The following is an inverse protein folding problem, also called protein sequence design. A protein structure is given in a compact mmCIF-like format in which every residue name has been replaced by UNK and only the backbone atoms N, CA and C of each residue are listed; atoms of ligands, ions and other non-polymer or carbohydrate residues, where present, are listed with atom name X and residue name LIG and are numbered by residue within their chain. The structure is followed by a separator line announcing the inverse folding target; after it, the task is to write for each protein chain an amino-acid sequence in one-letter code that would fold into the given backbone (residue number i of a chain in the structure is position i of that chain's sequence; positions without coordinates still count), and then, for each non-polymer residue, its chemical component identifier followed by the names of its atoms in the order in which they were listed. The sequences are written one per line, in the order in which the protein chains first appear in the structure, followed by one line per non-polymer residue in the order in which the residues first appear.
data_IF_126541359217
#
_entry.id   IF_126541359217
#
_cell.length_a   1.000
_cell.length_b   1.000
_cell.length_c   1.000
_cell.angle_alpha   90.00
_cell.angle_beta   90.00
_cell.angle_gamma   90.00
#
_symmetry.space_group_name_H-M   'P 1'
#
loop_
_entity.id
_entity.type
_entity.pdbx_description
1 polymer ?
#
# COMPACT_ATOMS: atom_id res chain seq x y z
N UNK A 1 -56.44 96.75 28.66
CA UNK A 1 -55.14 96.09 28.12
C UNK A 1 -55.46 94.52 28.21
N UNK A 2 -55.20 93.45 27.92
CA UNK A 2 -55.53 92.05 28.06
C UNK A 2 -53.63 91.48 28.27
N UNK A 3 -53.73 90.65 29.39
CA UNK A 3 -52.15 90.25 29.16
C UNK A 3 -52.83 88.30 29.06
N UNK A 4 -52.27 87.48 27.82
CA UNK A 4 -52.25 86.38 27.37
C UNK A 4 -51.19 85.87 28.63
N UNK A 5 -51.21 84.83 29.63
CA UNK A 5 -50.35 83.86 29.84
C UNK A 5 -50.15 82.59 29.22
N UNK A 6 -48.50 82.41 28.62
CA UNK A 6 -48.29 81.68 27.83
C UNK A 6 -48.16 80.17 28.41
N UNK A 7 -48.56 79.17 27.76
CA UNK A 7 -48.12 77.84 28.46
C UNK A 7 -46.79 77.39 28.83
N UNK A 8 -46.63 76.56 29.46
CA UNK A 8 -45.84 76.07 30.07
C UNK A 8 -45.40 74.82 29.51
N UNK A 9 -44.03 75.10 29.40
CA UNK A 9 -43.35 74.07 28.22
C UNK A 9 -42.39 73.29 28.90
N UNK A 10 -41.77 72.88 30.54
CA UNK A 10 -40.90 72.10 31.10
C UNK A 10 -41.15 70.56 31.19
N UNK A 11 -42.60 70.32 30.84
CA UNK A 11 -43.36 69.50 31.33
C UNK A 11 -43.08 68.19 30.76
N UNK A 12 -42.87 68.57 29.35
CA UNK A 12 -43.17 67.73 28.03
C UNK A 12 -41.27 67.37 27.66
N UNK A 13 -40.25 67.82 27.85
CA UNK A 13 -38.94 67.26 27.96
C UNK A 13 -38.62 66.08 28.66
N UNK A 14 -39.25 66.41 30.28
CA UNK A 14 -38.54 65.26 31.09
C UNK A 14 -39.19 64.26 31.09
N UNK A 15 -40.56 63.55 30.38
CA UNK A 15 -41.06 62.97 29.76
C UNK A 15 -40.30 62.03 29.04
N UNK A 16 -39.39 62.96 27.86
CA UNK A 16 -39.23 61.96 26.10
C UNK A 16 -37.75 61.66 26.93
N UNK A 17 -37.09 62.22 27.84
CA UNK A 17 -35.66 61.86 28.54
C UNK A 17 -35.64 60.54 28.96
N UNK A 18 -37.08 60.29 30.20
CA UNK A 18 -37.16 59.48 30.72
C UNK A 18 -37.90 58.10 29.70
N UNK A 19 -38.64 57.78 28.59
CA UNK A 19 -38.89 57.30 27.82
C UNK A 19 -37.49 56.60 27.33
N UNK A 20 -36.35 57.61 26.78
CA UNK A 20 -35.41 57.45 26.06
C UNK A 20 -34.46 56.65 26.53
N UNK A 21 -34.24 56.54 27.86
CA UNK A 21 -33.52 55.50 29.00
C UNK A 21 -33.58 54.44 29.17
N UNK A 22 -35.53 54.59 29.02
CA UNK A 22 -36.09 53.22 29.07
C UNK A 22 -35.93 52.37 28.38
N UNK A 23 -35.98 52.76 26.70
CA UNK A 23 -35.41 52.30 25.72
C UNK A 23 -34.17 51.72 25.31
N UNK A 24 -33.40 52.46 25.70
CA UNK A 24 -31.86 52.35 25.61
C UNK A 24 -31.50 50.91 26.93
N UNK A 25 -32.19 51.10 27.93
CA UNK A 25 -32.11 49.66 29.00
C UNK A 25 -32.44 48.47 28.11
N UNK A 26 -33.72 48.75 27.72
CA UNK A 26 -34.63 47.45 27.10
C UNK A 26 -33.94 47.02 26.35
N UNK A 27 -33.41 47.28 25.37
CA UNK A 27 -32.30 47.07 23.91
C UNK A 27 -31.10 46.56 24.68
N UNK A 28 -30.46 47.39 25.95
CA UNK A 28 -29.15 46.38 26.18
C UNK A 28 -29.23 45.61 26.93
N UNK A 29 -30.36 44.84 27.32
CA UNK A 29 -31.04 43.79 27.99
C UNK A 29 -31.33 42.98 26.63
N UNK A 30 -31.62 43.45 25.78
CA UNK A 30 -31.95 41.98 24.33
C UNK A 30 -30.91 41.79 24.03
N UNK A 31 -29.50 42.71 23.55
CA UNK A 31 -28.43 42.30 23.28
C UNK A 31 -27.66 41.60 23.91
N UNK A 32 -27.39 41.82 25.05
CA UNK A 32 -26.72 40.92 26.31
C UNK A 32 -27.32 39.78 26.60
N UNK A 33 -28.70 39.68 25.72
CA UNK A 33 -29.63 38.21 26.19
C UNK A 33 -29.01 37.68 25.05
N UNK A 34 -29.37 38.26 23.84
CA UNK A 34 -28.82 37.36 22.38
C UNK A 34 -27.11 36.82 22.52
N UNK A 35 -26.38 38.07 22.95
CA UNK A 35 -25.04 37.74 23.37
C UNK A 35 -24.98 36.41 23.77
N UNK A 36 -25.71 35.87 24.97
CA UNK A 36 -25.79 35.00 25.95
C UNK A 36 -26.04 33.73 25.26
N UNK A 37 -26.76 33.69 24.48
CA UNK A 37 -27.59 32.56 23.83
C UNK A 37 -26.51 32.23 22.94
N UNK A 38 -25.75 32.81 22.09
CA UNK A 38 -24.96 32.84 20.97
C UNK A 38 -23.75 31.91 21.41
N UNK A 39 -22.91 32.81 22.65
CA UNK A 39 -22.06 31.68 23.40
C UNK A 39 -22.47 30.58 24.11
N UNK A 40 -23.93 30.35 24.53
CA UNK A 40 -24.40 28.83 25.33
C UNK A 40 -24.34 27.89 24.00
N UNK A 41 -25.16 28.36 22.85
CA UNK A 41 -24.91 27.32 21.45
C UNK A 41 -23.70 27.59 20.69
N UNK A 42 -22.54 28.02 20.99
CA UNK A 42 -20.96 27.92 20.89
C UNK A 42 -20.63 26.98 21.46
N UNK A 43 -20.84 26.81 22.91
CA UNK A 43 -19.96 25.91 23.46
C UNK A 43 -20.86 24.77 23.69
N UNK A 44 -21.92 24.48 23.44
CA UNK A 44 -23.21 22.90 23.19
C UNK A 44 -22.36 22.74 21.65
N UNK A 45 -22.05 23.54 21.00
CA UNK A 45 -21.69 22.94 19.14
C UNK A 45 -20.02 22.24 19.62
N UNK A 46 -19.28 22.99 20.38
CA UNK A 46 -17.69 22.48 20.58
C UNK A 46 -17.73 21.21 21.66
N UNK A 47 -18.75 21.47 22.67
CA UNK A 47 -18.73 20.07 23.45
C UNK A 47 -18.84 18.49 22.40
N UNK A 48 -20.41 18.99 21.11
CA UNK A 48 -20.97 18.13 20.35
C UNK A 48 -19.42 17.63 19.85
N UNK A 49 -18.15 17.99 19.08
CA UNK A 49 -17.59 17.89 18.12
C UNK A 49 -16.45 17.19 19.33
N UNK A 50 -16.04 18.03 20.55
CA UNK A 50 -15.50 16.93 21.39
C UNK A 50 -15.32 15.60 21.12
N UNK A 51 -16.92 15.71 21.88
CA UNK A 51 -17.70 14.13 22.24
C UNK A 51 -17.82 13.39 20.88
N UNK A 52 -17.70 13.67 19.50
CA UNK A 52 -17.99 13.14 18.41
C UNK A 52 -16.18 12.30 17.95
N UNK A 53 -15.63 13.56 18.46
CA UNK A 53 -14.02 12.98 17.93
C UNK A 53 -13.79 11.75 19.15
N UNK A 54 -13.68 12.31 20.25
CA UNK A 54 -13.83 10.93 21.15
C UNK A 54 -14.31 9.54 20.92
N UNK A 55 -15.74 9.34 20.52
CA UNK A 55 -16.48 8.16 19.86
C UNK A 55 -15.73 8.27 18.52
N UNK A 56 -15.08 8.51 17.96
CA UNK A 56 -14.05 8.20 16.82
C UNK A 56 -13.14 7.24 17.43
N UNK A 57 -12.43 7.81 18.17
CA UNK A 57 -11.40 7.11 18.94
C UNK A 57 -11.66 6.04 18.96
N UNK A 58 -12.96 6.14 20.20
CA UNK A 58 -13.24 4.79 20.85
C UNK A 58 -13.53 3.77 20.02
N UNK A 59 -14.22 3.91 18.82
CA UNK A 59 -14.46 3.14 17.70
C UNK A 59 -13.29 2.08 17.22
N UNK A 60 -12.03 3.31 17.20
CA UNK A 60 -10.93 2.92 16.35
C UNK A 60 -10.25 2.42 17.23
N UNK A 61 -9.77 2.50 18.68
CA UNK A 61 -9.58 1.74 19.55
C UNK A 61 -10.19 0.48 19.84
N UNK A 62 -11.79 0.08 20.24
CA UNK A 62 -12.13 -0.72 19.93
C UNK A 62 -12.31 -1.84 18.73
N UNK A 63 -11.84 -1.48 17.36
CA UNK A 63 -11.45 -2.07 16.66
C UNK A 63 -9.99 -2.69 15.90
N UNK A 64 -9.30 -1.46 16.61
CA UNK A 64 -8.13 -2.50 16.75
C UNK A 64 -8.28 -3.69 17.94
N UNK A 65 -8.45 -3.59 18.77
CA UNK A 65 -8.59 -4.47 20.32
C UNK A 65 -9.33 -5.27 19.36
N UNK A 66 -9.91 -5.61 18.97
CA UNK A 66 -11.14 -6.44 18.45
C UNK A 66 -9.86 -7.27 17.51
N UNK A 67 -9.45 -6.73 16.36
CA UNK A 67 -8.59 -7.37 15.20
C UNK A 67 -7.27 -7.76 16.25
N UNK A 68 -6.47 -7.67 17.27
CA UNK A 68 -5.75 -7.71 17.96
C UNK A 68 -6.12 -9.08 18.53
N UNK A 69 -7.31 -9.48 19.57
CA UNK A 69 -8.04 -10.51 19.68
C UNK A 69 -7.79 -11.20 18.60
N UNK A 70 -8.48 -11.21 17.45
CA UNK A 70 -8.63 -11.96 16.35
C UNK A 70 -7.39 -12.40 15.83
N UNK A 71 -6.53 -11.95 15.85
CA UNK A 71 -5.28 -12.29 15.21
C UNK A 71 -4.21 -13.07 16.45
N UNK A 72 -4.20 -12.78 17.66
CA UNK A 72 -4.31 -13.80 18.76
C UNK A 72 -4.73 -15.43 18.76
N UNK A 73 -6.34 -14.90 18.37
CA UNK A 73 -6.86 -16.35 18.53
C UNK A 73 -6.65 -17.48 16.85
N UNK A 74 -6.42 -16.48 15.91
CA UNK A 74 -5.92 -16.99 14.97
C UNK A 74 -4.38 -17.58 15.52
N UNK A 75 -3.77 -17.15 15.40
CA UNK A 75 -2.14 -18.00 16.49
C UNK A 75 -2.08 -18.91 16.70
N UNK A 76 -3.11 -19.13 17.79
CA UNK A 76 -3.50 -20.06 18.44
C UNK A 76 -4.04 -21.61 17.43
N UNK A 77 -5.40 -21.00 16.40
CA UNK A 77 -5.38 -22.00 15.82
C UNK A 77 -4.39 -22.35 14.72
N UNK A 78 -2.55 -21.53 14.66
CA UNK A 78 -1.95 -21.75 14.28
C UNK A 78 -2.12 -21.50 12.05
N UNK A 79 -3.50 -20.54 12.00
CA UNK A 79 -3.86 -19.97 11.05
C UNK A 79 -2.96 -18.83 10.95
N UNK A 80 -2.02 -18.82 10.64
CA UNK A 80 -0.68 -17.23 10.48
C UNK A 80 -1.22 -16.22 9.01
N UNK A 81 -1.51 -16.83 8.34
CA UNK A 81 -2.10 -15.74 7.43
C UNK A 81 -3.37 -14.81 7.83
N UNK A 82 -4.38 -15.49 8.50
CA UNK A 82 -5.48 -14.79 9.48
C UNK A 82 -4.55 -13.77 10.37
N UNK A 83 -3.67 -14.51 10.94
CA UNK A 83 -3.60 -13.70 12.50
C UNK A 83 -2.26 -12.10 11.29
N UNK A 84 -1.71 -12.64 10.34
CA UNK A 84 -1.00 -11.74 10.07
C UNK A 84 -1.84 -10.28 9.13
N UNK A 85 -2.77 -10.88 9.16
CA UNK A 85 -3.73 -9.98 8.13
C UNK A 85 -4.73 -9.06 9.20
N UNK A 86 -5.13 -9.45 10.48
CA UNK A 86 -6.04 -9.41 11.63
C UNK A 86 -4.99 -8.49 12.41
N UNK A 87 -3.60 -8.52 12.47
CA UNK A 87 -2.35 -7.63 13.59
C UNK A 87 -1.85 -6.72 12.27
N UNK A 88 -1.68 -6.33 10.85
CA UNK A 88 -1.77 -5.60 10.16
C UNK A 88 -2.52 -4.48 9.85
N UNK A 89 -4.08 -5.04 10.40
CA UNK A 89 -5.50 -4.39 10.24
C UNK A 89 -5.38 -3.36 11.62
N UNK A 90 -4.64 -4.04 12.95
CA UNK A 90 -4.58 -3.37 14.15
C UNK A 90 -3.45 -2.08 14.19
N UNK A 91 -2.38 -2.33 13.68
CA UNK A 91 -1.83 -1.39 13.26
C UNK A 91 -2.14 -0.34 12.74
N UNK A 92 -2.66 -0.32 11.43
CA UNK A 92 -3.13 0.86 10.46
C UNK A 92 -4.38 1.11 11.22
N UNK A 93 -4.85 0.89 12.23
CA UNK A 93 -5.90 1.57 13.09
C UNK A 93 -5.34 1.80 14.29
N UNK A 94 -4.40 1.41 14.58
CA UNK A 94 -3.06 2.32 15.70
C UNK A 94 -2.46 3.70 15.12
N UNK A 95 -2.17 3.72 13.89
CA UNK A 95 -1.61 4.97 13.54
C UNK A 95 -2.51 6.09 13.20
N UNK A 96 -4.03 5.71 13.11
CA UNK A 96 -4.86 6.41 12.83
C UNK A 96 -4.75 7.08 14.35
N UNK A 97 -5.03 7.14 15.56
CA UNK A 97 -4.88 7.81 16.60
C UNK A 97 -3.54 7.63 17.51
N UNK A 98 -2.26 7.93 16.46
CA UNK A 98 -1.16 7.76 17.03
C UNK A 98 -0.41 6.99 18.63
N UNK A 99 -1.50 5.86 18.73
CA UNK A 99 -1.32 4.78 19.75
C UNK A 99 -0.40 3.59 19.56
N UNK A 100 0.73 3.40 20.54
CA UNK A 100 1.39 2.95 20.35
C UNK A 100 1.40 1.33 20.49
N UNK A 101 1.30 0.63 19.12
CA UNK A 101 0.95 -0.57 19.02
C UNK A 101 2.13 -1.63 19.05
N UNK A 102 3.48 -1.33 19.61
CA UNK A 102 4.44 -2.32 19.98
C UNK A 102 4.07 -3.97 19.70
N UNK A 103 3.23 -4.27 20.97
CA UNK A 103 3.12 -5.74 20.41
C UNK A 103 2.64 -6.28 19.47
N UNK A 104 1.37 -5.63 19.02
CA UNK A 104 0.93 -5.87 17.59
C UNK A 104 1.95 -6.32 16.42
N UNK A 105 2.74 -5.31 16.50
CA UNK A 105 3.98 -5.27 15.65
C UNK A 105 4.63 -6.44 15.64
N UNK A 106 5.08 -6.63 16.77
CA UNK A 106 5.81 -8.02 17.26
C UNK A 106 5.78 -9.01 16.90
N UNK A 107 4.09 -8.96 17.09
CA UNK A 107 3.00 -10.14 16.40
C UNK A 107 3.38 -10.49 14.92
N UNK A 108 3.01 -9.83 14.43
CA UNK A 108 2.70 -9.43 13.01
C UNK A 108 4.06 -9.78 12.37
N UNK A 109 5.57 -9.35 12.67
CA UNK A 109 6.58 -9.95 12.58
C UNK A 109 6.68 -11.38 12.56
N UNK A 110 6.22 -11.67 13.56
CA UNK A 110 6.29 -13.80 14.10
C UNK A 110 5.31 -14.21 13.01
N UNK A 111 4.02 -13.67 12.89
CA UNK A 111 2.89 -14.11 12.40
C UNK A 111 3.52 -14.11 10.69
N UNK A 112 4.23 -13.38 10.11
CA UNK A 112 4.51 -13.45 8.90
C UNK A 112 6.06 -14.52 8.62
N UNK A 113 6.84 -14.48 9.63
CA UNK A 113 7.57 -15.40 9.31
C UNK A 113 6.52 -17.22 9.50
N UNK A 114 5.92 -17.19 10.20
CA UNK A 114 5.80 -18.66 10.31
C UNK A 114 4.71 -18.43 9.18
N UNK A 115 3.93 -17.60 8.27
CA UNK A 115 3.57 -17.51 7.15
C UNK A 115 4.90 -17.81 5.96
N UNK A 116 5.92 -17.61 6.16
CA UNK A 116 6.67 -18.22 5.40
C UNK A 116 6.58 -19.80 5.48
N UNK A 117 7.00 -20.03 6.48
CA UNK A 117 7.52 -21.18 6.86
C UNK A 117 5.95 -22.14 6.87
N UNK A 118 5.19 -21.70 6.90
CA UNK A 118 3.86 -22.50 6.34
C UNK A 118 4.13 -22.85 5.03
N UNK A 119 4.61 -22.19 3.59
CA UNK A 119 4.32 -22.07 2.25
C UNK A 119 5.64 -23.63 2.43
N UNK A 120 6.82 -23.13 3.18
CA UNK A 120 8.31 -24.25 2.73
C UNK A 120 7.25 -25.62 3.01
N UNK A 121 6.53 -25.93 4.57
CA UNK A 121 5.31 -26.80 4.96
C UNK A 121 4.50 -27.59 3.40
N UNK A 122 4.26 -26.60 2.76
CA UNK A 122 2.94 -26.68 1.80
C UNK A 122 3.86 -27.32 0.64
N UNK A 123 4.75 -26.69 0.07
CA UNK A 123 5.76 -26.79 -1.01
C UNK A 123 6.16 -28.12 -0.98
N UNK A 124 7.06 -28.62 0.87
CA UNK A 124 7.29 -29.85 0.71
C UNK A 124 6.53 -31.33 0.29
N UNK A 125 5.05 -30.77 0.63
CA UNK A 125 4.13 -31.59 0.36
C UNK A 125 3.52 -32.16 -0.91
N UNK A 126 3.32 -30.81 -1.71
CA UNK A 126 3.48 -30.95 -2.88
C UNK A 126 4.49 -31.32 -3.86
N UNK A 127 5.57 -31.41 -3.67
CA UNK A 127 7.17 -32.19 -4.17
C UNK A 127 6.95 -33.31 -3.36
N UNK A 128 6.44 -33.63 -2.63
CA UNK A 128 6.37 -35.33 -2.28
C UNK A 128 5.70 -36.23 -3.19
N UNK A 129 4.03 -35.09 -3.18
CA UNK A 129 3.24 -35.70 -3.83
C UNK A 129 3.96 -36.06 -5.38
N UNK A 130 4.29 -35.35 -5.55
CA UNK A 130 5.20 -34.98 -7.22
C UNK A 130 6.45 -36.27 -7.33
N UNK A 131 6.44 -36.93 -6.23
CA UNK A 131 7.67 -37.52 -6.11
C UNK A 131 8.93 -36.72 -6.26
N UNK A 132 9.56 -35.66 -6.12
CA UNK A 132 10.72 -34.98 -6.32
C UNK A 132 11.15 -35.09 -4.96
N UNK A 133 11.67 -35.99 -5.03
CA UNK A 133 12.67 -36.30 -3.42
C UNK A 133 13.89 -35.77 -3.01
N UNK A 134 14.56 -35.06 -4.08
CA UNK A 134 15.66 -34.12 -3.36
C UNK A 134 15.06 -32.79 -3.23
N UNK A 135 14.43 -31.96 -3.84
CA UNK A 135 14.04 -31.03 -3.69
C UNK A 135 12.85 -30.98 -2.58
N UNK A 136 12.12 -31.57 -2.02
CA UNK A 136 11.37 -32.09 -1.08
C UNK A 136 12.63 -31.91 0.17
N UNK A 137 13.38 -32.91 -0.14
CA UNK A 137 14.71 -33.28 1.17
C UNK A 137 15.21 -31.35 1.54
N UNK A 138 15.78 -31.25 0.52
CA UNK A 138 16.28 -29.49 0.72
C UNK A 138 15.30 -27.91 1.06
N UNK A 139 13.51 -28.86 0.86
CA UNK A 139 12.45 -27.60 1.23
C UNK A 139 12.97 -28.20 2.54
N UNK A 140 12.76 -28.65 3.23
CA UNK A 140 12.63 -29.69 4.81
C UNK A 140 13.77 -29.11 5.82
N UNK A 141 15.15 -28.97 4.75
CA UNK A 141 15.80 -29.04 5.67
C UNK A 141 16.25 -27.14 5.82
N UNK A 142 15.80 -26.45 5.17
CA UNK A 142 15.22 -24.74 5.51
C UNK A 142 14.30 -24.27 6.60
N UNK A 143 13.71 -25.09 7.01
CA UNK A 143 12.53 -25.06 7.88
C UNK A 143 13.20 -24.86 9.37
N UNK A 144 13.20 -23.47 9.57
CA UNK A 144 13.96 -24.00 11.05
C UNK A 144 13.23 -24.33 12.39
N UNK A 145 13.94 -24.98 13.73
CA UNK A 145 13.95 -25.91 14.10
C UNK A 145 13.13 -25.04 15.65
N UNK A 146 12.44 -23.50 15.52
CA UNK A 146 12.03 -22.86 16.39
C UNK A 146 10.68 -22.59 15.64
N UNK A 147 10.30 -22.75 14.67
CA UNK A 147 9.10 -22.38 13.68
C UNK A 147 7.99 -23.09 14.38
N UNK A 148 7.15 -22.41 14.86
CA UNK A 148 5.61 -23.09 15.00
C UNK A 148 5.11 -24.70 14.08
N UNK A 149 5.84 -25.18 13.02
CA UNK A 149 5.52 -26.27 12.09
C UNK A 149 6.82 -26.96 12.38
N UNK A 150 7.72 -27.02 13.10
CA UNK A 150 8.78 -27.45 13.23
C UNK A 150 8.38 -29.27 14.07
N UNK A 151 7.54 -28.98 14.57
CA UNK A 151 6.51 -30.60 14.75
C UNK A 151 6.10 -31.73 13.32
N UNK A 152 5.83 -30.52 12.41
CA UNK A 152 5.40 -31.47 11.49
C UNK A 152 6.30 -32.15 10.24
N UNK A 153 7.71 -31.11 10.46
CA UNK A 153 8.85 -32.11 10.18
C UNK A 153 9.58 -33.16 9.83
N UNK A 154 9.25 -33.71 11.31
CA UNK A 154 9.58 -35.31 11.21
C UNK A 154 8.60 -36.45 10.75
N UNK A 155 7.26 -36.14 10.48
CA UNK A 155 6.33 -36.47 9.69
C UNK A 155 6.56 -36.58 8.39
N UNK A 156 7.07 -35.62 7.59
CA UNK A 156 7.49 -35.37 6.39
C UNK A 156 8.68 -35.84 5.91
N UNK A 157 9.26 -35.88 6.96
CA UNK A 157 10.68 -36.93 6.46
C UNK A 157 10.70 -38.10 6.79
N UNK A 158 9.94 -38.53 7.45
CA UNK A 158 9.29 -40.21 7.51
C UNK A 158 8.31 -40.45 6.42
N UNK A 159 7.41 -39.18 5.64
CA UNK A 159 6.79 -39.51 3.98
C UNK A 159 7.89 -39.47 3.33
N UNK A 160 9.21 -38.52 3.46
CA UNK A 160 9.74 -38.57 2.78
C UNK A 160 10.73 -40.14 2.35
N UNK A 161 11.15 -40.81 3.57
CA UNK A 161 11.66 -42.21 3.93
C UNK A 161 10.44 -43.21 3.52
N UNK A 162 9.45 -43.40 3.45
CA UNK A 162 8.62 -44.03 2.77
C UNK A 162 8.58 -43.85 1.43
N UNK A 163 8.40 -42.61 0.84
CA UNK A 163 8.89 -42.39 -0.84
C UNK A 163 9.73 -43.17 -1.35
N UNK A 164 11.11 -42.90 -0.78
CA UNK A 164 12.27 -43.51 -1.18
C UNK A 164 12.53 -45.11 -1.02
N UNK A 165 11.97 -45.48 -0.02
CA UNK A 165 11.57 -47.16 -0.16
C UNK A 165 10.88 -47.14 -2.07
N UNK A 166 9.36 -46.84 -1.72
CA UNK A 166 8.75 -47.01 -2.98
C UNK A 166 9.66 -46.93 -4.16
N UNK A 167 10.19 -46.05 -4.66
CA UNK A 167 11.46 -45.60 -5.31
C UNK A 167 12.75 -46.67 -5.27
N UNK A 168 12.81 -47.04 -4.68
CA UNK A 168 14.02 -48.39 -4.62
C UNK A 168 13.31 -49.44 -5.21
N UNK A 169 12.30 -49.55 -4.28
CA UNK A 169 11.13 -50.90 -4.86
C UNK A 169 11.00 -51.17 -6.66
N UNK A 170 10.76 -49.90 -7.03
CA UNK A 170 10.49 -49.73 -8.30
C UNK A 170 11.68 -49.94 -8.95
N UNK A 171 13.00 -49.76 -8.77
CA UNK A 171 13.88 -49.61 -9.23
C UNK A 171 14.24 -51.07 -9.09
N UNK A 172 14.13 -51.58 -7.84
CA UNK A 172 14.83 -53.16 -8.26
C UNK A 172 14.01 -54.03 -9.39
N UNK A 173 12.42 -54.04 -9.26
CA UNK A 173 11.17 -54.11 -9.93
C UNK A 173 11.58 -53.99 -11.62
N UNK A 174 12.24 -52.81 -11.79
CA UNK A 174 12.93 -51.95 -12.71
C UNK A 174 13.88 -53.18 -13.78
N UNK A 175 14.82 -53.38 -12.33
CA UNK A 175 16.27 -53.89 -12.96
C UNK A 175 15.46 -55.37 -13.05
N UNK A 176 14.95 -56.19 -12.79
CA UNK A 176 14.50 -57.77 -12.94
C UNK A 176 13.70 -57.61 -14.04
N UNK A 177 12.47 -56.40 -14.61
CA UNK A 177 12.09 -56.43 -16.05
C UNK A 177 13.76 -55.73 -16.61
N UNK A 178 15.09 -55.83 -16.27
CA UNK A 178 15.96 -55.60 -17.38
C UNK A 178 15.55 -53.96 -18.03
N UNK A 179 15.04 -53.11 -17.37
CA UNK A 179 14.13 -52.00 -17.89
C UNK A 179 15.65 -51.07 -16.71
N UNK A 180 16.49 -50.85 -17.24
CA UNK A 180 17.94 -50.38 -16.81
C UNK A 180 17.81 -48.67 -16.38
N UNK A 181 16.73 -48.30 -17.38
CA UNK A 181 16.89 -46.79 -17.96
C UNK A 181 15.52 -46.27 -16.54
N UNK A 182 14.69 -47.04 -15.78
CA UNK A 182 13.75 -46.34 -15.02
C UNK A 182 14.86 -46.89 -13.49
N UNK A 183 16.08 -48.54 -13.78
CA UNK A 183 16.40 -48.54 -12.48
C UNK A 183 17.64 -47.48 -11.91
N UNK A 184 17.90 -47.37 -12.88
CA UNK A 184 19.15 -45.99 -13.12
C UNK A 184 18.71 -44.48 -12.25
N UNK A 185 17.46 -44.11 -13.16
CA UNK A 185 16.81 -43.24 -12.79
C UNK A 185 15.99 -43.22 -11.19
N UNK A 186 15.52 -44.28 -11.06
CA UNK A 186 15.30 -44.37 -9.27
C UNK A 186 16.23 -44.43 -8.21
N UNK A 187 17.91 -45.31 -8.52
CA UNK A 187 18.55 -45.15 -7.78
C UNK A 187 19.40 -43.85 -7.50
N UNK A 188 19.36 -42.65 -8.80
CA UNK A 188 20.33 -41.49 -9.06
C UNK A 188 18.73 -40.43 -7.80
N UNK A 189 17.60 -40.68 -7.74
CA UNK A 189 16.78 -39.67 -7.15
C UNK A 189 16.90 -40.29 -5.70
N UNK A 190 17.36 -41.03 -5.71
CA UNK A 190 17.49 -41.94 -3.99
C UNK A 190 18.73 -41.17 -3.50
N UNK A 191 19.84 -41.07 -4.39
CA UNK A 191 21.13 -40.94 -4.51
C UNK A 191 21.06 -39.63 -4.01
N UNK A 192 20.01 -38.83 -4.56
CA UNK A 192 20.11 -37.39 -4.75
C UNK A 192 19.90 -36.09 -3.28
N UNK A 193 19.14 -37.22 -2.53
CA UNK A 193 18.58 -37.15 -1.40
C UNK A 193 19.73 -37.38 -0.32
N UNK A 194 20.06 -38.87 -0.45
CA UNK A 194 21.27 -39.32 0.62
C UNK A 194 22.11 -40.13 -0.10
N UNK A 195 23.06 -39.16 -0.45
CA UNK A 195 24.30 -39.82 -1.27
C UNK A 195 24.74 -41.30 -0.54
N UNK A 196 24.63 -41.32 0.90
CA UNK A 196 24.99 -42.50 1.42
C UNK A 196 23.77 -43.53 1.80
N UNK A 197 23.02 -43.75 0.94
CA UNK A 197 22.47 -44.49 1.08
C UNK A 197 22.74 -46.33 0.64
N UNK A 198 23.12 -47.04 1.03
CA UNK A 198 23.96 -48.40 0.65
C UNK A 198 22.35 -49.16 -0.08
N UNK A 199 21.23 -49.13 -0.24
CA UNK A 199 20.53 -49.35 -1.16
C UNK A 199 20.46 -49.12 -2.60
N UNK A 200 20.46 -48.13 -2.61
CA UNK A 200 20.62 -47.36 -3.57
C UNK A 200 22.09 -47.35 -4.29
N UNK A 201 22.78 -47.27 -3.05
CA UNK A 201 24.45 -47.34 -4.05
C UNK A 201 24.36 -48.76 -4.65
N UNK A 202 24.30 -50.31 -3.38
CA UNK A 202 23.79 -50.83 -3.57
C UNK A 202 23.37 -51.91 -5.38
N UNK A 203 21.78 -50.90 -5.46
CA UNK A 203 21.08 -50.85 -6.58
C UNK A 203 21.71 -50.34 -8.06
N UNK A 204 22.46 -49.59 -7.50
CA UNK A 204 23.43 -48.62 -8.65
C UNK A 204 24.07 -49.78 -9.43
N UNK A 205 25.05 -50.47 -8.33
CA UNK A 205 25.86 -51.75 -8.35
C UNK A 205 25.56 -52.75 -8.94
N UNK A 206 24.57 -53.67 -8.36
CA UNK A 206 23.57 -54.23 -9.48
C UNK A 206 23.20 -54.17 -10.92
N UNK A 207 22.58 -52.69 -10.99
CA UNK A 207 22.45 -52.76 -12.24
C UNK A 207 23.76 -52.59 -13.79
N UNK A 208 24.78 -51.97 -13.16
CA UNK A 208 26.03 -51.87 -13.92
C UNK A 208 26.20 -53.46 -13.68
N UNK A 209 26.67 -54.25 -13.03
CA UNK A 209 26.43 -55.83 -12.99
C UNK A 209 25.73 -56.67 -13.65
N UNK A 210 24.43 -56.40 -13.93
CA UNK A 210 23.65 -56.78 -14.88
C UNK A 210 23.87 -56.43 -16.51
N UNK A 211 24.76 -56.07 -16.85
CA UNK A 211 25.63 -55.68 -18.23
C UNK A 211 24.40 -54.16 -19.18
N UNK A 212 23.87 -53.17 -17.99
CA UNK A 212 22.86 -52.07 -18.06
C UNK A 212 24.24 -51.33 -19.29
N UNK A 213 24.24 -51.40 -20.34
CA UNK A 213 25.04 -50.33 -21.11
C UNK A 213 25.39 -49.21 -20.47
N UNK A 214 26.81 -48.50 -20.24
CA UNK A 214 27.60 -48.00 -19.66
C UNK A 214 26.82 -46.34 -19.98
N UNK A 215 26.33 -45.31 -18.76
CA UNK A 215 25.36 -44.79 -19.20
C UNK A 215 26.13 -43.66 -20.46
N UNK A 216 24.74 -43.64 -21.84
CA UNK A 216 25.50 -42.84 -22.82
C UNK A 216 25.46 -41.49 -22.31
N UNK A 217 27.39 -41.00 -22.43
CA UNK A 217 27.60 -39.66 -22.15
C UNK A 217 26.97 -38.95 -22.37
N UNK A 218 25.69 -38.21 -21.42
CA UNK A 218 24.78 -37.48 -20.56
C UNK A 218 25.38 -36.42 -22.27
N UNK A 219 24.66 -36.46 -23.22
CA UNK A 219 24.82 -35.48 -24.70
C UNK A 219 25.08 -34.08 -23.29
N UNK A 220 26.00 -33.50 -23.62
CA UNK A 220 25.52 -32.04 -22.59
C UNK A 220 24.21 -31.77 -22.52
N UNK A 221 23.78 -31.52 -21.11
CA UNK A 221 22.67 -31.12 -21.53
C UNK A 221 22.76 -29.70 -20.95
N UNK A 222 22.46 -28.98 -22.28
CA UNK A 222 22.73 -27.68 -22.45
C UNK A 222 21.86 -27.31 -21.80
N UNK A 223 22.18 -27.02 -20.46
CA UNK A 223 21.09 -26.40 -18.94
C UNK A 223 20.74 -25.91 -20.39
N UNK A 224 19.07 -25.70 -20.24
CA UNK A 224 18.42 -24.37 -21.76
C UNK A 224 18.53 -23.08 -20.51
N UNK A 225 19.65 -22.53 -21.41
CA UNK A 225 20.00 -21.66 -20.32
C UNK A 225 18.49 -20.10 -20.52
N UNK A 226 17.70 -20.15 -19.26
CA UNK A 226 16.79 -19.43 -19.32
C UNK A 226 17.19 -17.96 -19.56
N UNK A 227 17.55 -17.56 -20.50
CA UNK A 227 18.02 -16.45 -20.88
C UNK A 227 16.88 -14.91 -20.72
N UNK A 228 15.87 -15.06 -20.56
CA UNK A 228 15.46 -14.31 -20.17
C UNK A 228 14.83 -13.88 -18.49
N UNK A 229 14.96 -15.06 -18.19
CA UNK A 229 15.24 -14.44 -16.28
C UNK A 229 16.50 -14.08 -16.03
N UNK A 230 17.81 -14.53 -16.87
CA UNK A 230 18.84 -13.78 -16.75
C UNK A 230 18.76 -12.27 -16.96
N UNK A 231 18.29 -11.94 -18.27
CA UNK A 231 18.04 -10.99 -18.38
C UNK A 231 17.42 -9.76 -17.63
N UNK A 232 16.30 -10.26 -16.94
CA UNK A 232 15.55 -10.14 -15.96
C UNK A 232 16.38 -9.32 -14.93
N UNK A 233 17.20 -10.32 -14.42
CA UNK A 233 18.24 -10.37 -13.38
C UNK A 233 19.12 -9.19 -13.51
N UNK A 234 19.75 -9.34 -14.64
CA UNK A 234 20.19 -8.57 -14.80
C UNK A 234 20.17 -6.32 -14.63
N UNK A 235 18.55 -6.71 -15.38
CA UNK A 235 18.12 -5.21 -15.53
C UNK A 235 17.31 -5.21 -14.19
N UNK A 236 17.07 -5.96 -13.11
CA UNK A 236 16.83 -5.39 -12.22
C UNK A 236 17.95 -5.21 -11.06
N UNK A 237 19.34 -5.63 -11.35
CA UNK A 237 20.64 -5.12 -11.18
C UNK A 237 20.92 -3.64 -11.02
N UNK A 238 20.28 -3.28 -11.95
CA UNK A 238 20.32 -2.08 -12.88
C UNK A 238 21.34 -1.55 -14.30
N UNK A 239 21.72 -2.98 -14.30
CA UNK A 239 22.85 -3.58 -15.22
C UNK A 239 21.72 -3.73 -17.05
N UNK A 240 21.43 -2.49 -17.89
CA UNK A 240 20.54 -2.28 -18.71
C UNK A 240 21.21 -2.69 -20.20
N UNK A 241 22.35 -2.48 -20.06
CA UNK A 241 23.23 -3.00 -21.26
C UNK A 241 23.56 -4.30 -21.61
N UNK A 242 24.02 -5.00 -20.31
CA UNK A 242 23.89 -6.42 -19.90
C UNK A 242 22.80 -6.99 -20.39
N UNK A 243 21.43 -6.45 -19.94
CA UNK A 243 20.78 -7.37 -20.03
C UNK A 243 20.03 -7.59 -21.61
N UNK A 244 20.00 -6.32 -22.29
CA UNK A 244 19.95 -5.92 -23.53
C UNK A 244 20.41 -7.31 -24.25
N UNK A 245 22.00 -7.25 -23.89
CA UNK A 245 22.99 -8.11 -24.26
C UNK A 245 22.49 -9.49 -24.21
N UNK A 246 22.24 -9.90 -23.11
CA UNK A 246 21.63 -11.39 -22.97
C UNK A 246 20.25 -11.99 -23.43
N UNK A 247 19.39 -10.62 -23.78
CA UNK A 247 18.18 -11.14 -24.07
C UNK A 247 18.17 -11.07 -25.75
N UNK A 248 18.93 -10.67 -26.34
CA UNK A 248 19.59 -9.97 -27.94
C UNK A 248 20.20 -11.40 -27.76
N UNK A 249 20.96 -12.81 -26.99
CA UNK A 249 21.59 -13.52 -27.44
C UNK A 249 21.06 -14.83 -27.79
N UNK A 250 19.35 -14.98 -27.05
CA UNK A 250 18.34 -15.85 -27.09
C UNK A 250 17.96 -16.01 -28.98
N UNK A 251 17.60 -16.95 -29.52
CA UNK A 251 16.86 -17.39 -30.64
C UNK A 251 15.27 -17.45 -30.34
N UNK A 252 14.70 -17.14 -29.09
CA UNK A 252 13.37 -17.14 -28.65
C UNK A 252 12.68 -16.00 -28.87
N UNK A 253 11.27 -15.88 -29.47
CA UNK A 253 10.57 -14.97 -29.78
C UNK A 253 10.63 -13.84 -29.06
N UNK A 254 10.16 -14.16 -27.52
CA UNK A 254 9.82 -13.74 -26.75
C UNK A 254 11.18 -12.89 -25.91
N UNK A 255 12.64 -13.32 -25.98
CA UNK A 255 13.76 -12.94 -26.12
C UNK A 255 13.76 -11.59 -26.94
N UNK A 256 13.44 -11.69 -27.82
CA UNK A 256 13.71 -10.53 -28.82
C UNK A 256 12.50 -9.43 -28.81
N UNK A 257 11.56 -9.96 -28.33
CA UNK A 257 10.26 -8.99 -27.91
C UNK A 257 10.83 -8.24 -26.45
N UNK A 258 11.55 -8.59 -25.64
CA UNK A 258 12.05 -8.29 -24.24
C UNK A 258 13.42 -7.33 -24.87
N UNK A 259 14.15 -8.18 -25.25
CA UNK A 259 15.26 -6.93 -25.82
C UNK A 259 14.76 -5.64 -26.42
N UNK A 260 14.03 -5.50 -27.39
CA UNK A 260 13.34 -4.54 -27.87
C UNK A 260 12.84 -3.32 -26.90
N UNK A 261 11.79 -4.02 -25.86
CA UNK A 261 11.51 -2.85 -24.96
C UNK A 261 12.35 -2.62 -24.02
N UNK A 262 14.11 -3.18 -23.94
CA UNK A 262 14.57 -2.95 -23.06
C UNK A 262 15.82 -2.13 -23.55
N UNK A 263 15.59 -2.03 -25.38
CA UNK A 263 16.46 -0.86 -25.83
C UNK A 263 15.61 0.01 -25.96
N UNK A 264 14.29 0.01 -26.16
CA UNK A 264 13.27 1.69 -26.32
C UNK A 264 13.14 2.36 -25.12
N UNK A 265 13.99 1.42 -23.48
CA UNK A 265 13.54 2.30 -22.84
C UNK A 265 14.89 2.87 -22.86
N UNK A 266 15.83 2.09 -22.48
CA UNK A 266 17.83 2.97 -22.71
C UNK A 266 17.08 3.91 -23.02
N UNK A 267 17.04 4.32 -24.69
CA UNK A 267 16.77 5.61 -25.29
C UNK A 267 15.97 6.27 -24.45
N UNK A 268 15.04 6.53 -24.21
CA UNK A 268 14.03 6.88 -23.60
C UNK A 268 14.46 7.71 -22.23
N UNK A 269 15.24 6.37 -21.27
CA UNK A 269 15.78 7.03 -19.89
C UNK A 269 17.31 7.79 -20.30
N UNK A 270 18.14 7.66 -20.93
CA UNK A 270 19.04 8.25 -21.62
C UNK A 270 18.28 10.03 -22.09
N UNK A 271 17.16 10.27 -22.31
CA UNK A 271 16.59 11.37 -23.08
C UNK A 271 15.29 11.49 -21.35
N UNK A 272 15.44 11.32 -20.28
CA UNK A 272 14.51 11.18 -18.84
C UNK A 272 14.43 12.54 -18.88
N UNK A 273 15.18 14.02 -18.91
CA UNK A 273 15.07 15.06 -18.29
C UNK A 273 13.95 15.78 -19.75
N UNK A 274 13.67 15.36 -20.97
CA UNK A 274 12.71 15.49 -21.67
C UNK A 274 11.88 15.00 -22.10
N UNK A 275 11.37 13.73 -21.44
CA UNK A 275 10.13 13.03 -22.10
C UNK A 275 10.29 11.99 -20.68
N UNK A 276 10.20 11.84 -19.54
CA UNK A 276 10.18 10.91 -18.30
C UNK A 276 9.06 10.36 -18.20
N UNK A 277 7.44 10.54 -18.38
CA UNK A 277 6.48 9.82 -18.84
C UNK A 277 6.56 9.01 -19.82
N UNK A 278 7.18 9.16 -20.54
CA UNK A 278 7.58 7.65 -21.88
C UNK A 278 8.50 6.94 -21.31
N UNK A 279 9.65 7.38 -20.75
CA UNK A 279 10.42 6.58 -19.82
C UNK A 279 9.67 5.82 -18.70
N UNK A 280 8.34 6.39 -18.16
CA UNK A 280 7.54 5.93 -17.20
C UNK A 280 7.23 4.26 -17.79
N UNK A 281 6.40 4.61 -18.67
CA UNK A 281 5.44 4.06 -19.45
C UNK A 281 6.06 2.62 -20.07
N UNK A 282 7.59 3.17 -20.84
CA UNK A 282 8.35 1.95 -21.27
C UNK A 282 8.67 1.09 -20.12
N UNK A 283 9.25 1.47 -19.47
CA UNK A 283 9.27 0.94 -17.63
C UNK A 283 8.58 -0.30 -17.16
N UNK A 284 7.60 0.45 -17.36
CA UNK A 284 6.21 -0.48 -16.36
C UNK A 284 5.91 -1.66 -17.35
N UNK A 285 6.33 -1.79 -18.90
CA UNK A 285 6.32 -2.51 -20.17
C UNK A 285 7.30 -3.60 -19.97
N UNK A 286 8.40 -3.56 -18.63
CA UNK A 286 9.23 -4.28 -18.48
C UNK A 286 8.94 -5.47 -17.32
N UNK A 287 8.71 -6.42 -17.63
CA UNK A 287 8.66 -7.38 -15.95
C UNK A 287 9.70 -6.77 -15.18
N UNK A 288 8.79 -6.40 -13.63
CA UNK A 288 10.16 -6.44 -12.51
C UNK A 288 10.37 -5.06 -12.82
N UNK A 289 9.91 -4.04 -13.81
CA UNK A 289 10.41 -2.55 -13.85
C UNK A 289 9.85 -1.82 -13.10
N UNK A 290 8.83 -1.85 -12.74
CA UNK A 290 8.70 -0.93 -11.48
C UNK A 290 9.27 -1.09 -9.70
N UNK A 291 10.05 -2.23 -9.97
CA UNK A 291 10.91 -2.55 -8.89
C UNK A 291 12.09 -2.18 -8.67
N UNK A 292 12.45 -1.98 -10.38
CA UNK A 292 13.94 -1.63 -10.68
C UNK A 292 14.83 -0.15 -9.81
N UNK A 293 15.97 -0.61 -10.16
CA UNK A 293 16.35 1.13 -9.89
C UNK A 293 16.45 2.12 -10.78
N UNK A 294 15.82 2.04 -11.53
CA UNK A 294 15.52 3.03 -12.68
C UNK A 294 14.39 3.99 -12.31
N UNK A 295 13.28 3.35 -11.60
CA UNK A 295 11.80 3.54 -11.10
C UNK A 295 12.40 5.19 -10.11
N UNK A 296 13.13 5.30 -9.28
CA UNK A 296 13.58 5.99 -8.40
C UNK A 296 13.63 7.72 -9.08
N UNK A 297 15.23 7.30 -9.74
CA UNK A 297 15.13 8.95 -10.93
C UNK A 297 13.82 9.42 -11.74
N UNK A 298 13.08 8.66 -12.32
CA UNK A 298 12.28 8.93 -12.99
C UNK A 298 11.15 9.65 -12.15
N UNK A 299 10.49 8.68 -11.35
CA UNK A 299 9.92 9.60 -10.53
C UNK A 299 10.21 11.15 -10.09
N UNK A 300 11.82 10.55 -9.63
CA UNK A 300 11.97 12.21 -8.70
C UNK A 300 12.01 13.32 -10.22
N UNK A 301 12.01 12.84 -11.37
CA UNK A 301 12.31 13.78 -12.99
C UNK A 301 10.52 14.08 -13.49
N UNK A 302 9.71 13.48 -13.06
CA UNK A 302 8.49 13.69 -13.10
C UNK A 302 8.08 14.42 -11.89
N UNK A 303 8.13 14.45 -10.84
CA UNK A 303 8.14 14.94 -9.46
C UNK A 303 8.06 16.54 -10.20
N UNK A 304 9.51 16.49 -10.50
CA UNK A 304 10.46 18.41 -10.83
C UNK A 304 9.78 18.77 -11.61
N UNK A 305 9.55 18.32 -12.87
CA UNK A 305 8.55 18.72 -13.99
C UNK A 305 6.78 19.34 -13.42
N UNK A 306 6.49 18.26 -13.05
CA UNK A 306 4.95 18.50 -12.36
C UNK A 306 4.98 19.87 -10.72
N UNK A 307 5.99 19.66 -10.10
CA UNK A 307 6.62 20.46 -9.15
C UNK A 307 6.87 22.28 -9.90
N UNK A 308 7.23 22.53 -11.23
CA UNK A 308 7.50 23.35 -11.89
C UNK A 308 6.49 24.38 -12.45
N UNK A 309 5.49 23.07 -13.19
CA UNK A 309 4.20 23.51 -13.00
C UNK A 309 2.97 23.96 -12.35
N UNK A 310 3.51 23.42 -10.91
CA UNK A 310 2.62 23.99 -9.79
C UNK A 310 2.91 25.28 -9.15
N UNK A 311 4.44 25.50 -9.59
CA UNK A 311 4.94 27.13 -8.92
C UNK A 311 4.06 27.70 -10.07
N UNK A 312 4.45 27.72 -11.23
CA UNK A 312 3.66 28.41 -12.40
C UNK A 312 2.18 28.58 -12.28
N UNK A 313 1.63 27.62 -11.91
CA UNK A 313 -0.01 27.68 -11.43
C UNK A 313 -0.05 28.38 -10.21
N UNK A 314 0.49 28.28 -9.57
CA UNK A 314 0.29 29.23 -8.10
C UNK A 314 0.95 30.67 -7.90
N UNK A 315 1.84 31.16 -8.83
CA UNK A 315 2.40 32.21 -9.38
C UNK A 315 0.85 33.13 -10.21
N UNK A 316 0.22 32.51 -11.21
CA UNK A 316 -1.12 32.76 -11.58
C UNK A 316 -2.61 32.56 -10.60
N UNK A 317 -2.03 32.92 -9.35
CA UNK A 317 -3.33 32.43 -8.48
C UNK A 317 -4.55 31.15 -9.16
N UNK A 318 -4.08 30.13 -9.90
CA UNK A 318 -4.73 29.48 -10.47
C UNK A 318 -4.23 27.64 -9.61
N UNK A 319 -4.79 27.96 -8.33
CA UNK A 319 -4.44 27.10 -7.19
C UNK A 319 -5.45 25.94 -7.55
N UNK A 320 -6.27 25.56 -7.88
CA UNK A 320 -6.82 24.20 -8.46
C UNK A 320 -5.77 23.46 -9.43
N UNK A 321 -5.40 24.77 -10.64
CA UNK A 321 -4.28 23.74 -11.11
C UNK A 321 -3.04 23.49 -9.93
N UNK A 322 -2.57 24.16 -9.27
CA UNK A 322 -1.34 23.98 -8.58
C UNK A 322 -1.60 22.63 -8.16
N UNK A 323 -2.95 22.56 -7.44
CA UNK A 323 -3.07 21.18 -6.43
C UNK A 323 -3.12 20.00 -7.29
N UNK A 324 -3.66 20.50 -8.71
CA UNK A 324 -3.40 18.96 -9.54
C UNK A 324 -1.86 18.46 -9.83
N UNK A 325 -1.35 19.82 -9.68
CA UNK A 325 0.16 19.48 -10.28
C UNK A 325 1.25 18.67 -8.91
N UNK A 326 0.81 19.56 -8.28
CA UNK A 326 1.81 19.27 -6.88
C UNK A 326 1.46 17.68 -6.14
N UNK A 327 -0.13 17.01 -6.84
CA UNK A 327 -0.70 15.99 -6.19
C UNK A 327 0.30 15.30 -7.15
N UNK A 328 0.32 15.59 -8.07
CA UNK A 328 0.60 14.51 -9.41
C UNK A 328 2.32 14.47 -9.13
N UNK A 329 3.03 15.81 -8.68
CA UNK A 329 4.47 15.17 -8.25
C UNK A 329 4.67 14.38 -6.69
N UNK A 330 3.92 14.45 -5.86
CA UNK A 330 3.43 13.34 -4.66
C UNK A 330 3.58 12.17 -4.67
N UNK A 331 2.43 12.08 -6.11
CA UNK A 331 1.84 10.44 -6.96
C UNK A 331 3.36 9.70 -7.24
N UNK A 332 4.19 10.91 -8.12
CA UNK A 332 5.32 10.07 -8.61
C UNK A 332 6.57 9.97 -7.72
N UNK A 333 6.79 10.92 -6.79
CA UNK A 333 7.95 10.95 -5.15
C UNK A 333 7.05 11.43 -4.12
N UNK A 334 6.25 10.68 -3.23
CA UNK A 334 5.61 10.84 -1.93
C UNK A 334 6.75 11.31 -0.89
N UNK A 335 7.90 11.43 -0.95
CA UNK A 335 8.75 12.19 -0.51
C UNK A 335 9.46 13.33 -0.55
N UNK A 336 8.52 14.24 -1.54
CA UNK A 336 9.09 15.58 -2.59
C UNK A 336 9.15 16.50 -1.60
N UNK A 337 10.35 17.14 -1.17
CA UNK A 337 9.86 18.20 -0.17
C UNK A 337 9.50 19.60 -0.49
N UNK A 338 9.73 19.93 -1.66
CA UNK A 338 8.80 21.02 -2.40
C UNK A 338 7.21 20.62 -2.61
N UNK A 339 7.31 19.70 -2.99
CA UNK A 339 5.82 19.55 -3.14
C UNK A 339 5.09 19.28 -2.01
N UNK A 340 5.83 18.71 -1.04
CA UNK A 340 4.66 18.83 0.53
C UNK A 340 4.70 20.34 0.56
N UNK A 341 5.26 21.04 1.20
CA UNK A 341 5.14 22.18 1.64
C UNK A 341 4.46 23.11 0.80
N UNK A 342 4.37 23.12 -0.70
CA UNK A 342 3.57 24.02 -1.46
C UNK A 342 2.01 22.98 -1.12
N UNK A 343 1.74 21.87 -0.99
CA UNK A 343 0.70 21.44 -0.61
C UNK A 343 0.15 21.89 0.62
N UNK A 344 1.03 21.94 1.34
CA UNK A 344 0.53 22.67 2.66
C UNK A 344 -0.11 23.99 2.43
N UNK A 345 0.39 24.96 1.75
CA UNK A 345 0.25 26.06 1.51
C UNK A 345 -1.36 26.03 0.61
N UNK A 346 -1.40 25.43 -0.15
CA UNK A 346 -2.76 25.51 -0.64
C UNK A 346 -3.99 24.61 0.25
N UNK A 347 -3.42 24.05 0.95
CA UNK A 347 -4.48 23.81 2.14
C UNK A 347 -4.78 24.74 2.94
N UNK A 348 -3.40 25.66 3.53
CA UNK A 348 -3.88 26.57 4.44
C UNK A 348 -4.93 27.59 3.11
N UNK A 349 -4.65 27.66 2.29
CA UNK A 349 -5.48 28.82 1.12
C UNK A 349 -7.24 28.36 0.78
N UNK A 350 -7.51 26.81 0.96
CA UNK A 350 -8.23 25.98 1.14
C UNK A 350 -9.14 26.29 2.14
N UNK A 351 -8.58 26.13 3.11
CA UNK A 351 -9.24 26.60 4.62
C UNK A 351 -9.54 28.18 4.88
N UNK A 352 -8.61 28.84 3.99
CA UNK A 352 -9.43 30.55 4.47
C UNK A 352 -10.17 30.50 3.26
N UNK A 353 -10.64 29.94 2.28
CA UNK A 353 -11.22 30.02 1.19
C UNK A 353 -13.01 29.81 1.85
N UNK A 354 -12.56 28.33 2.44
CA UNK A 354 -13.92 27.70 3.07
C UNK A 354 -14.57 28.70 4.41
N UNK A 355 -13.87 29.15 5.37
CA UNK A 355 -14.20 29.97 5.89
C UNK A 355 -14.74 31.40 5.62
N UNK A 356 -14.40 31.76 4.17
CA UNK A 356 -14.61 33.11 3.59
C UNK A 356 -16.38 32.45 2.91
N UNK A 357 -16.51 31.26 2.37
CA UNK A 357 -17.73 30.74 1.92
C UNK A 357 -18.82 30.71 3.11
N UNK A 358 -18.02 30.21 4.41
CA UNK A 358 -19.14 29.90 5.75
C UNK A 358 -19.86 30.94 5.75
N UNK A 359 -18.93 32.36 6.20
CA UNK A 359 -20.18 33.91 6.29
C UNK A 359 -20.82 33.99 5.28
N UNK A 360 -20.01 33.96 3.43
CA UNK A 360 -21.09 34.23 2.51
C UNK A 360 -22.02 33.51 2.62
N UNK A 361 -22.36 32.32 2.84
CA UNK A 361 -23.49 31.20 2.38
C UNK A 361 -24.88 32.16 3.12
N UNK A 362 -24.71 32.63 3.83
CA UNK A 362 -26.30 33.69 4.27
C UNK A 362 -26.34 35.20 3.50
N UNK A 363 -25.20 36.31 3.46
CA UNK A 363 -25.09 37.29 2.96
C UNK A 363 -25.34 37.31 0.40
N UNK A 364 -24.39 36.26 0.52
CA UNK A 364 -24.43 35.86 -0.98
C UNK A 364 -24.54 34.09 -0.96
N UNK A 365 -25.13 33.61 -1.19
CA UNK A 365 -25.40 32.25 -1.38
C UNK A 365 -24.52 31.76 -2.85
N UNK A 366 -24.87 32.44 -4.05
CA UNK A 366 -24.06 32.28 -5.23
C UNK A 366 -22.70 32.23 -5.16
N UNK A 367 -22.18 33.08 -4.51
CA UNK A 367 -20.81 33.64 -4.01
C UNK A 367 -20.23 32.36 -3.33
N UNK A 368 -20.68 31.95 -2.25
CA UNK A 368 -20.64 31.16 -1.50
C UNK A 368 -20.27 29.84 -2.13
N UNK A 369 -21.21 29.27 -3.22
CA UNK A 369 -21.39 28.25 -4.13
C UNK A 369 -19.64 27.86 -4.45
N UNK A 370 -19.78 28.99 -5.07
CA UNK A 370 -18.54 29.35 -6.15
C UNK A 370 -17.50 28.99 -5.17
N UNK A 371 -17.29 29.50 -4.02
CA UNK A 371 -15.90 29.35 -2.97
C UNK A 371 -16.13 27.97 -2.38
N UNK A 372 -17.05 27.34 -2.44
CA UNK A 372 -16.75 26.09 -1.83
C UNK A 372 -16.33 24.92 -3.27
N UNK A 373 -16.74 25.28 -4.20
CA UNK A 373 -16.82 24.72 -5.91
C UNK A 373 -14.74 24.78 -5.97
N UNK A 374 -14.20 26.07 -5.54
CA UNK A 374 -13.06 25.99 -5.59
C UNK A 374 -12.36 25.03 -4.32
N UNK A 375 -12.73 25.18 -3.36
CA UNK A 375 -12.11 24.68 -2.29
C UNK A 375 -12.56 23.15 -2.46
N UNK A 376 -13.38 22.00 -3.02
CA UNK A 376 -12.95 21.43 -3.58
C UNK A 376 -12.17 20.84 -4.65
N UNK A 377 -12.26 21.45 -5.42
CA UNK A 377 -11.14 21.85 -6.49
C UNK A 377 -9.23 21.56 -6.09
N UNK A 378 -9.21 21.73 -4.74
CA UNK A 378 -8.09 22.02 -3.92
C UNK A 378 -7.63 21.35 -3.29
N UNK A 379 -8.43 20.39 -2.87
CA UNK A 379 -8.27 19.42 -2.16
C UNK A 379 -8.34 17.61 -2.59
N UNK A 380 -8.04 17.21 -1.82
CA UNK A 380 -8.14 15.85 -1.94
C UNK A 380 -9.92 14.96 -1.53
N UNK A 381 -10.33 14.15 -2.11
CA UNK A 381 -11.65 13.14 -2.03
C UNK A 381 -11.42 13.07 -0.48
N UNK A 382 -10.47 12.44 -0.16
CA UNK A 382 -10.86 12.22 1.43
C UNK A 382 -10.48 13.18 2.53
N UNK A 383 -10.07 14.48 1.84
CA UNK A 383 -10.16 15.70 2.71
C UNK A 383 -10.98 16.56 3.25
N UNK A 384 -11.16 16.70 4.48
CA UNK A 384 -12.61 16.92 5.48
C UNK A 384 -13.17 18.04 4.83
N UNK A 385 -12.55 19.18 4.30
CA UNK A 385 -12.82 20.44 4.23
C UNK A 385 -13.66 19.85 2.23
N UNK A 386 -13.34 18.77 1.79
CA UNK A 386 -13.79 18.60 0.58
C UNK A 386 -14.87 17.77 0.68
N UNK A 387 -15.27 16.76 1.92
CA UNK A 387 -16.73 16.49 1.93
C UNK A 387 -17.23 17.80 2.86
N UNK A 388 -17.11 18.62 3.56
CA UNK A 388 -17.99 19.72 3.91
C UNK A 388 -18.30 20.73 3.28
N UNK A 389 -17.51 20.78 2.02
CA UNK A 389 -18.13 21.75 0.94
C UNK A 389 -18.80 21.60 0.22
N UNK A 390 -19.10 19.72 -0.36
CA UNK A 390 -19.64 19.21 -0.97
C UNK A 390 -21.34 19.33 -0.35
N UNK A 391 -21.46 19.47 1.66
CA UNK A 391 -22.54 19.10 2.11
C UNK A 391 -22.82 20.38 1.71
N UNK A 392 -21.94 21.41 1.92
CA UNK A 392 -22.75 22.95 1.84
C UNK A 392 -23.50 23.10 0.54
N UNK A 393 -22.43 22.75 -0.32
CA UNK A 393 -23.23 23.23 -1.90
C UNK A 393 -24.24 22.39 -1.65
N UNK A 394 -24.92 21.01 -1.52
CA UNK A 394 -26.13 20.05 -1.67
C UNK A 394 -26.90 20.94 -0.76
N UNK A 395 -26.85 21.59 0.37
CA UNK A 395 -27.80 22.72 0.86
C UNK A 395 -28.09 23.70 0.65
N UNK A 396 -26.84 24.33 -0.44
CA UNK A 396 -27.77 25.89 -1.22
C UNK A 396 -28.54 25.32 -2.36
N UNK A 397 -28.79 24.52 -2.47
CA UNK A 397 -29.77 24.59 -3.76
C UNK A 397 -28.90 23.92 -4.88
N UNK A 398 -27.34 23.27 -4.82
CA UNK A 398 -27.10 23.31 -6.12
C UNK A 398 -27.22 21.13 -6.01
N UNK A 399 -27.90 21.10 -6.74
CA UNK A 399 -27.92 19.56 -7.17
C UNK A 399 -26.54 19.60 -8.05
N UNK A 400 -25.46 17.82 -7.19
CA UNK A 400 -24.29 17.39 -7.73
C UNK A 400 -24.75 16.07 -8.16
#
# INVERSE_FOLDING_TARGET
MTGRLGPDRGAAQRKRRKTLIALTAVVGVLVAGLVFVKKSQQAAVEQAAIAAEQAQIADIEAAMNEAIEAGKESTKKGDFRAASKAFKFALERAAEVEYDARDAKNRLEFAQREVANQELIEKAEELLGRAELAKAAEVLGTVPSDSFFSDRVPTLREALKAKIGDRLMTGRGALASRDFEIARLAAEDVLAVDPENAEAKKLWDDIERAGAPPKPRPKPVVQQVDYSAKALEAFSAGKLDEAIGIASACDDPKCGQLANKLAAFRIANQNLDSNPSKALALLKAIPGGSSSPFMGPIGTKLAESSVREGIQAMGSNNWSKAFKAFHQALKADPSHPVASKHMATIKAKAKELFQQAYVDKTVDPEKARREFEQVISMTAADDELHEKSKRHIRSLGGGF
#
